data_IF_880129922683
#
_entry.id   IF_880129922683
#
_cell.length_a   1.000
_cell.length_b   1.000
_cell.length_c   1.000
_cell.angle_alpha   90.00
_cell.angle_beta   90.00
_cell.angle_gamma   90.00
#
_symmetry.space_group_name_H-M   'P 1'
#
loop_
_entity.id
_entity.type
_entity.pdbx_description
1 polymer ?
#
# COMPACT_ATOMS: atom_id res chain seq x y z
N UNK A 1 41.85 -13.95 0.35
CA UNK A 1 41.69 -12.90 0.33
C UNK A 1 40.20 -13.11 -0.91
N UNK A 2 40.31 -13.44 -1.34
CA UNK A 2 39.25 -13.65 -2.56
C UNK A 2 38.12 -14.23 -1.75
N UNK A 3 37.97 -15.55 -1.45
CA UNK A 3 36.73 -16.35 -0.59
C UNK A 3 36.12 -15.49 0.80
N UNK A 4 36.20 -14.57 0.90
CA UNK A 4 36.13 -13.56 2.18
C UNK A 4 34.93 -12.78 1.68
N UNK A 5 35.26 -12.03 0.40
CA UNK A 5 34.64 -11.10 -0.43
C UNK A 5 33.60 -12.38 -0.89
N UNK A 6 34.12 -13.34 -1.65
CA UNK A 6 32.97 -14.28 -2.18
C UNK A 6 31.88 -14.38 -1.05
N UNK A 7 31.73 -14.87 -0.03
CA UNK A 7 30.80 -15.36 0.97
C UNK A 7 30.14 -13.97 1.37
N UNK A 8 30.97 -12.84 1.66
CA UNK A 8 30.31 -11.66 1.94
C UNK A 8 29.23 -11.40 1.02
N UNK A 9 29.84 -11.41 -0.40
CA UNK A 9 28.80 -10.93 -1.72
C UNK A 9 27.94 -12.01 -1.56
N UNK A 10 27.91 -13.19 -1.21
CA UNK A 10 26.69 -14.21 -1.35
C UNK A 10 25.54 -14.09 -0.06
N UNK A 11 26.18 -13.46 0.99
CA UNK A 11 24.81 -13.69 2.01
C UNK A 11 23.98 -12.13 2.00
N UNK A 12 24.74 -10.96 1.13
CA UNK A 12 24.23 -9.86 0.94
C UNK A 12 23.23 -10.05 -0.39
N UNK A 13 23.38 -10.99 -1.23
CA UNK A 13 22.42 -11.25 -2.21
C UNK A 13 21.26 -11.81 -1.46
N UNK A 14 20.97 -12.69 -0.50
CA UNK A 14 20.23 -13.50 0.58
C UNK A 14 19.13 -11.97 0.51
N UNK A 15 19.61 -11.40 0.96
CA UNK A 15 18.32 -10.62 2.11
C UNK A 15 18.07 -10.09 1.26
N UNK A 16 17.69 -9.11 -0.10
CA UNK A 16 17.50 -8.47 -0.64
C UNK A 16 16.34 -9.17 -1.68
N UNK A 17 16.51 -10.22 -1.63
CA UNK A 17 14.98 -11.16 -2.34
C UNK A 17 13.83 -11.36 -1.14
N UNK A 18 13.95 -11.30 0.15
CA UNK A 18 12.84 -11.90 0.98
C UNK A 18 12.00 -10.98 1.09
N UNK A 19 11.73 -9.81 0.68
CA UNK A 19 10.91 -8.38 1.03
C UNK A 19 9.64 -8.74 0.31
N UNK A 20 8.64 -8.94 0.75
CA UNK A 20 7.09 -8.73 -0.08
C UNK A 20 7.19 -7.50 -0.97
N UNK A 21 6.88 -7.86 -2.44
CA UNK A 21 7.05 -6.55 -3.01
C UNK A 21 5.07 -6.05 -2.78
N UNK A 22 5.23 -4.91 -2.85
CA UNK A 22 4.54 -4.05 -2.77
C UNK A 22 3.49 -3.75 -4.23
N UNK A 23 2.54 -3.87 -4.71
CA UNK A 23 1.47 -4.08 -5.79
C UNK A 23 0.75 -2.85 -5.81
N UNK A 24 0.95 -1.72 -6.61
CA UNK A 24 0.24 -0.07 -6.17
C UNK A 24 -0.89 -0.48 -7.44
N UNK A 25 -2.16 -0.38 -6.90
CA UNK A 25 -3.13 -0.30 -7.90
C UNK A 25 -3.95 1.29 -7.91
N UNK A 26 -4.39 1.48 -9.26
CA UNK A 26 -4.38 3.33 -9.57
C UNK A 26 -6.15 2.74 -9.75
N UNK A 27 -6.47 1.52 -9.84
CA UNK A 27 -7.97 1.54 -10.66
C UNK A 27 -9.45 2.38 -9.85
N UNK A 28 -9.25 2.09 -8.42
CA UNK A 28 -10.22 2.82 -7.47
C UNK A 28 -9.79 3.92 -7.55
N UNK A 29 -10.81 5.22 -7.79
CA UNK A 29 -10.07 6.73 -6.94
C UNK A 29 -11.64 7.22 -6.63
N UNK A 30 -12.35 6.54 -6.58
CA UNK A 30 -13.92 7.37 -5.64
C UNK A 30 -14.02 6.71 -4.37
N UNK A 31 -14.07 7.42 -3.61
CA UNK A 31 -14.64 7.47 -2.38
C UNK A 31 -16.30 7.57 -1.92
N UNK A 32 -16.92 6.77 -1.16
CA UNK A 32 -17.98 6.45 -0.72
C UNK A 32 -18.11 7.63 0.08
N UNK A 33 -17.24 8.00 0.95
CA UNK A 33 -17.41 8.97 1.82
C UNK A 33 -15.91 9.43 1.75
N UNK A 34 -15.60 10.64 1.80
CA UNK A 34 -14.52 11.85 2.15
C UNK A 34 -14.05 11.97 3.29
N UNK A 35 -14.25 10.81 4.26
CA UNK A 35 -13.66 11.05 5.60
C UNK A 35 -12.54 10.10 6.07
N UNK A 36 -11.86 10.89 6.85
CA UNK A 36 -10.12 9.88 7.24
C UNK A 36 -10.62 8.66 7.82
N UNK A 37 -10.48 7.72 7.83
CA UNK A 37 -10.20 5.97 8.57
C UNK A 37 -9.19 6.52 9.46
N UNK A 38 -9.96 5.19 10.33
CA UNK A 38 -8.99 5.80 11.83
C UNK A 38 -7.69 4.24 11.33
N UNK A 39 -7.06 4.10 12.39
CA UNK A 39 -6.04 3.26 12.71
C UNK A 39 -6.60 1.64 11.88
N UNK A 40 -6.14 1.16 10.90
CA UNK A 40 -6.34 -0.45 10.95
C UNK A 40 -7.81 -0.39 10.59
N UNK A 41 -9.17 0.98 10.44
CA UNK A 41 -9.93 0.79 10.09
C UNK A 41 -10.14 0.53 8.38
N UNK A 42 -10.66 -0.38 7.61
CA UNK A 42 -11.33 -1.07 6.57
C UNK A 42 -11.72 0.22 5.51
N UNK A 43 -10.72 0.36 4.77
CA UNK A 43 -10.62 1.84 3.80
C UNK A 43 -11.34 0.79 2.55
N UNK A 44 -11.23 -0.33 2.37
CA UNK A 44 -11.87 -0.98 1.12
C UNK A 44 -12.78 -2.43 1.48
N UNK A 45 -13.72 -2.33 0.72
CA UNK A 45 -14.40 -3.69 1.62
C UNK A 45 -13.79 -4.71 0.09
N UNK A 46 -14.24 -5.85 0.55
CA UNK A 46 -14.47 -7.03 -0.86
C UNK A 46 -15.36 -6.89 -1.30
N UNK A 47 -15.10 -7.01 -2.47
CA UNK A 47 -15.95 -6.95 -4.20
C UNK A 47 -16.16 -5.66 -4.51
N UNK A 48 -15.53 -4.23 -3.76
CA UNK A 48 -16.30 -2.97 -4.11
C UNK A 48 -15.13 -2.82 -4.48
N UNK A 49 -15.10 -1.81 -5.72
CA UNK A 49 -14.77 -0.88 -6.42
C UNK A 49 -14.34 0.46 -6.40
N UNK A 50 -15.28 1.20 -5.04
CA UNK A 50 -15.11 1.99 -4.82
C UNK A 50 -14.05 1.91 -3.35
N UNK A 51 -13.65 3.17 -2.35
CA UNK A 51 -12.99 3.64 -1.22
C UNK A 51 -14.44 3.88 -0.37
N UNK A 52 -14.24 3.15 1.06
CA UNK A 52 -15.65 3.74 2.02
C UNK A 52 -14.57 4.90 3.03
N UNK A 53 -13.30 5.02 2.80
CA UNK A 53 -12.85 6.30 3.61
C UNK A 53 -11.66 6.52 3.26
N UNK A 54 -10.76 7.60 2.98
CA UNK A 54 -9.24 7.90 3.22
C UNK A 54 -8.93 7.44 4.34
N UNK A 55 -7.46 7.00 4.02
CA UNK A 55 -6.24 6.77 4.97
C UNK A 55 -5.38 8.04 5.11
N UNK A 56 -5.27 8.27 6.31
CA UNK A 56 -3.96 9.58 6.40
C UNK A 56 -2.79 9.75 5.81
N UNK A 57 -1.97 10.94 5.37
CA UNK A 57 -0.95 10.84 4.33
C UNK A 57 0.61 10.17 4.52
N UNK A 58 0.17 9.61 5.95
CA UNK A 58 1.56 8.22 5.97
C UNK A 58 0.88 7.51 6.26
N UNK A 59 -0.18 6.87 5.64
CA UNK A 59 -0.63 5.69 5.45
C UNK A 59 -1.08 4.85 4.04
N UNK A 60 -1.29 3.55 3.91
CA UNK A 60 -1.90 3.14 2.90
C UNK A 60 -2.76 2.58 3.04
N UNK A 61 -3.96 2.10 2.09
CA UNK A 61 -5.25 1.35 1.79
C UNK A 61 -4.68 0.25 1.42
N UNK A 62 -4.19 -0.84 2.41
CA UNK A 62 -3.24 -1.77 2.53
C UNK A 62 -4.08 -3.36 2.36
N UNK A 63 -3.74 -4.42 1.14
CA UNK A 63 -4.65 -5.99 1.52
C UNK A 63 -4.21 -6.84 1.02
N UNK A 64 -4.12 -8.05 1.34
CA UNK A 64 -3.29 -9.36 0.81
C UNK A 64 -3.70 -9.18 -0.34
N UNK A 65 -4.05 -8.94 -0.95
CA UNK A 65 -4.75 -9.39 -2.67
C UNK A 65 -6.02 -8.46 -3.04
N UNK A 66 -5.97 -8.43 -4.70
CA UNK A 66 -7.29 -7.53 -4.75
C UNK A 66 -8.41 -7.30 -4.57
N UNK A 67 -8.97 -8.77 -4.49
CA UNK A 67 -10.88 -9.33 -3.66
C UNK A 67 -10.89 -9.26 -2.41
N UNK A 68 -9.73 -9.08 -1.63
CA UNK A 68 -10.11 -8.66 -0.07
C UNK A 68 -10.19 -7.42 0.54
N UNK A 69 -10.72 -7.39 2.05
CA UNK A 69 -11.00 -6.17 2.59
C UNK A 69 -9.44 -5.64 2.56
N UNK A 70 -9.60 -4.09 2.22
CA UNK A 70 -8.08 -3.50 2.35
C UNK A 70 -8.07 -2.18 3.94
N UNK A 71 -7.16 -2.13 4.46
CA UNK A 71 -7.17 -1.71 5.67
C UNK A 71 -5.83 -0.30 5.72
N UNK A 72 -6.05 0.39 6.21
CA UNK A 72 -4.94 1.26 6.74
C UNK A 72 -3.77 1.04 7.26
N UNK A 73 -2.46 0.70 7.14
CA UNK A 73 -1.84 0.66 7.28
C UNK A 73 -0.25 1.50 6.70
N UNK A 74 0.61 1.18 8.22
CA UNK A 74 1.96 2.19 7.78
C UNK A 74 3.17 1.16 7.07
N UNK A 75 2.38 -0.15 6.77
CA UNK A 75 3.38 -0.87 5.83
C UNK A 75 3.23 -1.19 4.48
N UNK A 76 4.12 -1.13 4.01
CA UNK A 76 3.89 -1.23 2.43
C UNK A 76 4.31 -2.22 1.84
N UNK A 77 3.22 -2.98 2.69
CA UNK A 77 3.43 -4.69 1.66
C UNK A 77 2.15 -5.26 1.25
N UNK A 78 2.43 -5.86 0.52
CA UNK A 78 0.95 -6.99 -0.52
C UNK A 78 0.35 -5.65 -1.64
N UNK A 79 -0.61 -5.95 -1.34
CA UNK A 79 -1.80 -4.70 -2.67
C UNK A 79 -1.82 -3.61 -2.29
N UNK A 80 -1.77 -2.32 -2.26
CA UNK A 80 -1.31 -0.93 -1.83
C UNK A 80 -2.68 -0.19 -2.85
N UNK A 81 -3.45 0.01 -2.68
CA UNK A 81 -4.40 1.06 -3.15
C UNK A 81 -3.71 2.48 -2.98
N UNK A 82 -3.42 2.94 -4.26
CA UNK A 82 -3.08 4.32 -4.53
C UNK A 82 -4.71 5.49 -4.46
N UNK A 83 -4.71 6.14 -3.24
CA UNK A 83 -5.66 7.00 -2.74
C UNK A 83 -4.92 8.16 -3.63
N UNK A 84 -5.77 8.45 -4.81
CA UNK A 84 -5.22 10.04 -5.21
C UNK A 84 -6.08 10.65 -3.72
N UNK A 85 -5.61 11.54 -3.08
CA UNK A 85 -6.14 13.06 -2.90
C UNK A 85 -7.00 13.50 -4.52
N UNK A 86 -8.39 13.87 -4.01
CA UNK A 86 -8.71 14.75 -4.38
C UNK A 86 -7.98 16.12 -4.22
N UNK A 87 -6.76 16.09 -5.33
CA UNK A 87 -6.40 17.71 -5.46
C UNK A 87 -7.65 18.67 -5.37
N UNK A 88 -7.98 19.62 -4.09
CA UNK A 88 -8.74 20.75 -4.19
C UNK A 88 -8.76 21.35 -5.74
N UNK A 89 -10.14 20.99 -6.09
CA UNK A 89 -10.51 22.28 -7.19
C UNK A 89 -10.70 23.70 -6.95
N UNK A 90 -9.74 23.94 -6.46
CA UNK A 90 -9.76 25.74 -6.02
C UNK A 90 -8.22 26.31 -5.85
N UNK A 91 -8.30 26.74 -6.83
CA UNK A 91 -7.34 28.01 -7.55
C UNK A 91 -7.44 28.07 -9.20
N UNK A 92 -8.18 28.68 -9.87
CA UNK A 92 -8.81 29.80 -9.47
C UNK A 92 -9.74 30.08 -10.78
#
# INVERSE_FOLDING_TARGET
MAYIWVLMISSIIGIVIGMPKAFVDTSINEYITERLCWSREACKEEFQAVFICRCPEWSYCQSPGRYYNAYCSIVDTGYIWAQHAKENSTNS
#
